data_IF_439765301713
#
_entry.id   IF_439765301713
#
_cell.length_a   1.000
_cell.length_b   1.000
_cell.length_c   1.000
_cell.angle_alpha   90.00
_cell.angle_beta   90.00
_cell.angle_gamma   90.00
#
_symmetry.space_group_name_H-M   'P 1'
#
loop_
_entity.id
_entity.type
_entity.pdbx_description
1 polymer ?
#
# COMPACT_ATOMS: atom_id res chain seq x y z
N UNK A 1 2.08 3.37 -17.69
CA UNK A 1 1.45 2.22 -17.72
C UNK A 1 0.23 2.56 -17.98
N UNK A 2 -0.82 3.20 -16.97
CA UNK A 2 -2.45 3.32 -16.64
C UNK A 2 -3.18 3.38 -18.03
N UNK A 3 -2.19 5.27 -18.47
CA UNK A 3 -2.65 5.78 -19.71
C UNK A 3 -2.17 5.20 -20.75
N UNK A 4 -1.60 4.20 -21.08
CA UNK A 4 -1.11 3.51 -22.08
C UNK A 4 -2.17 2.32 -21.88
N UNK A 5 -2.30 1.83 -21.03
CA UNK A 5 -3.64 0.30 -21.29
C UNK A 5 -4.84 1.48 -21.38
N UNK A 6 -5.69 2.12 -20.47
CA UNK A 6 -6.86 2.81 -21.16
C UNK A 6 -6.36 3.32 -22.84
N UNK A 7 -6.06 3.87 -23.21
CA UNK A 7 -5.25 4.13 -24.43
C UNK A 7 -5.65 3.33 -25.58
N UNK A 8 -4.86 2.49 -25.01
CA UNK A 8 -4.92 0.57 -26.35
C UNK A 8 -6.11 0.10 -26.11
N UNK A 9 -6.87 -0.12 -25.14
CA UNK A 9 -8.11 -1.04 -24.93
C UNK A 9 -9.09 -0.24 -25.08
N UNK A 10 -9.42 0.89 -24.70
CA UNK A 10 -10.74 1.84 -24.42
C UNK A 10 -10.77 2.52 -26.36
N UNK A 11 -9.58 2.72 -26.69
CA UNK A 11 -9.53 3.76 -27.82
C UNK A 11 -8.40 3.32 -29.12
N UNK A 12 -8.55 1.76 -28.99
CA UNK A 12 -7.07 1.38 -30.14
C UNK A 12 -6.18 1.89 -30.42
N UNK A 13 -5.76 3.09 -29.61
CA UNK A 13 -4.50 3.64 -29.96
C UNK A 13 -2.84 2.58 -29.36
N UNK A 14 -1.99 2.55 -30.42
CA UNK A 14 -0.59 1.99 -30.43
C UNK A 14 0.12 2.58 -29.99
N UNK A 15 -0.29 2.19 -28.15
CA UNK A 15 0.41 2.17 -26.95
C UNK A 15 0.87 1.10 -26.13
N UNK A 16 2.15 1.06 -26.12
CA UNK A 16 2.80 -0.14 -25.03
C UNK A 16 2.39 0.19 -23.85
N UNK A 17 1.64 -0.90 -23.36
CA UNK A 17 1.79 -0.59 -21.66
C UNK A 17 2.63 -1.54 -21.16
N UNK A 18 3.61 -0.73 -20.35
CA UNK A 18 4.58 -1.74 -20.13
C UNK A 18 4.79 -1.61 -18.32
N UNK A 19 4.16 -2.56 -17.69
CA UNK A 19 4.08 -2.97 -16.30
C UNK A 19 5.07 -4.00 -16.16
N UNK A 20 4.94 -4.38 -14.41
CA UNK A 20 6.02 -5.38 -14.03
C UNK A 20 6.21 -6.73 -14.95
N UNK A 21 4.92 -7.34 -15.39
CA UNK A 21 4.65 -8.51 -15.99
C UNK A 21 5.07 -8.28 -17.32
N UNK A 22 5.30 -7.36 -18.53
CA UNK A 22 5.52 -6.82 -19.15
C UNK A 22 7.42 -6.45 -19.25
N UNK A 23 7.79 -5.82 -18.46
CA UNK A 23 9.35 -5.96 -18.13
C UNK A 23 10.05 -7.31 -18.33
N UNK A 24 9.00 -7.98 -16.74
CA UNK A 24 9.61 -9.47 -16.89
C UNK A 24 9.96 -10.43 -18.37
N UNK A 25 8.80 -10.25 -19.39
CA UNK A 25 8.48 -10.95 -20.24
C UNK A 25 9.75 -10.73 -20.68
N UNK A 26 9.79 -9.42 -21.68
CA UNK A 26 10.78 -8.59 -22.41
C UNK A 26 12.34 -9.07 -22.06
N UNK A 27 12.63 -8.73 -20.61
CA UNK A 27 14.19 -8.79 -20.29
C UNK A 27 13.93 -10.30 -20.50
N UNK A 28 13.10 -11.44 -20.40
CA UNK A 28 13.86 -13.31 -20.31
C UNK A 28 13.31 -12.94 -21.89
N UNK A 29 12.46 -12.86 -22.63
CA UNK A 29 12.50 -13.18 -23.89
C UNK A 29 13.44 -13.07 -24.92
N UNK A 30 14.44 -11.66 -24.79
CA UNK A 30 15.57 -10.63 -25.43
C UNK A 30 16.41 -10.93 -24.13
N UNK A 31 16.25 -11.21 -23.58
CA UNK A 31 17.85 -11.53 -22.47
C UNK A 31 18.20 -10.56 -21.33
N UNK A 32 17.50 -9.34 -22.00
CA UNK A 32 18.46 -7.80 -21.04
C UNK A 32 18.67 -7.83 -19.56
N UNK A 33 19.64 -7.88 -19.77
CA UNK A 33 19.94 -7.44 -18.08
C UNK A 33 20.29 -6.05 -17.41
N UNK A 34 19.88 -5.06 -18.50
CA UNK A 34 19.88 -3.64 -18.11
C UNK A 34 18.54 -3.78 -16.86
N UNK A 35 18.96 -2.97 -15.54
CA UNK A 35 18.11 -2.92 -14.76
C UNK A 35 16.77 -2.00 -14.86
N UNK A 36 15.94 -2.81 -15.00
CA UNK A 36 14.37 -2.48 -15.27
C UNK A 36 13.77 -1.17 -14.73
N UNK A 37 14.64 -0.64 -13.53
CA UNK A 37 13.74 0.22 -12.46
C UNK A 37 15.28 1.25 -13.03
N UNK A 38 16.26 1.45 -13.80
CA UNK A 38 17.28 2.42 -14.48
C UNK A 38 16.18 3.36 -15.37
N UNK A 39 16.43 4.66 -15.28
CA UNK A 39 16.92 5.79 -16.47
C UNK A 39 16.81 5.12 -17.61
N UNK A 40 18.04 4.34 -17.78
CA UNK A 40 17.99 3.66 -19.03
C UNK A 40 17.48 2.61 -19.24
N UNK A 41 17.00 0.98 -18.20
CA UNK A 41 16.22 0.09 -18.52
C UNK A 41 14.58 0.50 -18.88
N UNK A 42 14.24 2.09 -18.66
CA UNK A 42 12.59 2.07 -18.55
C UNK A 42 13.09 2.64 -19.92
N UNK A 43 13.89 3.63 -20.44
CA UNK A 43 13.64 3.65 -22.17
C UNK A 43 13.78 2.72 -22.71
N UNK A 44 14.92 1.65 -22.70
CA UNK A 44 15.05 0.43 -23.20
C UNK A 44 13.71 -0.28 -23.53
N UNK A 45 12.99 -0.77 -22.55
CA UNK A 45 12.28 -1.17 -22.42
C UNK A 45 10.59 -0.71 -23.20
N UNK A 46 10.55 0.23 -23.08
CA UNK A 46 9.91 1.10 -23.47
C UNK A 46 9.78 1.24 -24.99
N UNK A 47 11.33 1.35 -25.66
CA UNK A 47 11.61 1.71 -26.85
C UNK A 47 10.82 0.03 -27.49
N UNK A 48 11.28 -1.02 -26.78
CA UNK A 48 11.52 -2.12 -26.89
C UNK A 48 9.61 -2.43 -27.36
N UNK A 49 9.07 -2.46 -26.52
CA UNK A 49 7.49 -2.32 -26.38
C UNK A 49 6.68 -1.79 -27.24
N UNK A 50 7.11 -0.44 -27.50
CA UNK A 50 6.90 0.28 -29.26
C UNK A 50 6.88 -0.22 -30.17
N UNK A 51 7.94 -0.89 -30.34
CA UNK A 51 8.79 -1.37 -31.72
C UNK A 51 7.82 -3.01 -31.86
N UNK A 52 6.77 -3.57 -30.66
CA UNK A 52 6.74 -4.67 -30.59
C UNK A 52 5.10 -4.62 -30.79
N UNK A 53 4.45 -3.46 -30.42
CA UNK A 53 3.00 -3.76 -30.15
C UNK A 53 2.02 -3.92 -31.63
N UNK A 54 1.58 -4.59 -31.72
CA UNK A 54 0.27 -4.70 -32.56
C UNK A 54 -0.28 -3.63 -33.36
N UNK A 55 -0.31 -3.01 -34.57
CA UNK A 55 -1.01 -1.62 -35.08
C UNK A 55 -2.16 -1.88 -34.87
N UNK A 56 -2.74 -3.07 -35.42
CA UNK A 56 -4.52 -3.20 -35.45
C UNK A 56 -4.95 -3.45 -34.31
N UNK A 57 -4.65 -4.29 -33.17
CA UNK A 57 -4.74 -4.79 -32.07
C UNK A 57 -4.33 -4.54 -30.95
N UNK A 58 -3.56 -3.20 -30.17
CA UNK A 58 -3.06 -3.04 -29.33
C UNK A 58 -3.52 -2.92 -27.80
N UNK A 59 -4.96 -3.52 -27.77
CA UNK A 59 -5.75 -3.79 -26.49
C UNK A 59 -5.45 -4.87 -26.42
N UNK A 60 -5.73 -5.75 -26.94
CA UNK A 60 -5.49 -7.45 -27.07
C UNK A 60 -4.13 -7.79 -27.14
N UNK A 61 -3.12 -7.09 -27.91
CA UNK A 61 -1.52 -7.64 -27.99
C UNK A 61 -1.14 -6.85 -26.00
N UNK A 62 -1.52 -5.80 -25.71
CA UNK A 62 -1.02 -5.28 -23.99
C UNK A 62 -1.74 -6.39 -23.04
N UNK A 63 -2.89 -6.88 -23.23
CA UNK A 63 -3.89 -7.75 -22.28
C UNK A 63 -3.03 -9.29 -22.55
N UNK A 64 -3.00 -9.82 -23.72
CA UNK A 64 -1.92 -10.77 -23.84
C UNK A 64 -0.94 -10.98 -23.00
N UNK A 65 0.33 -10.17 -23.32
CA UNK A 65 1.45 -9.84 -22.16
C UNK A 65 0.60 -10.13 -20.86
N UNK A 66 0.27 -9.09 -20.68
CA UNK A 66 0.14 -8.76 -19.29
C UNK A 66 -0.69 -10.14 -18.20
N UNK A 67 -1.31 -10.87 -18.64
CA UNK A 67 -2.06 -12.68 -19.00
C UNK A 67 -1.10 -13.68 -18.92
N UNK A 68 -0.37 -13.89 -19.88
CA UNK A 68 1.19 -14.60 -19.82
C UNK A 68 1.74 -14.19 -18.85
N UNK A 69 2.31 -13.04 -18.28
CA UNK A 69 2.88 -12.69 -17.23
C UNK A 69 2.71 -12.99 -15.76
N UNK A 70 1.22 -12.99 -15.79
CA UNK A 70 0.32 -13.32 -14.45
C UNK A 70 -0.07 -14.88 -14.60
N UNK A 71 0.06 -15.74 -15.45
CA UNK A 71 -0.34 -17.04 -15.75
C UNK A 71 1.17 -18.24 -15.69
N UNK A 72 1.52 -17.93 -16.90
CA UNK A 72 2.56 -18.52 -17.61
C UNK A 72 4.20 -18.06 -17.36
N UNK A 73 4.54 -16.85 -17.67
CA UNK A 73 5.65 -16.35 -17.01
C UNK A 73 6.02 -15.69 -15.85
N UNK A 74 5.87 -16.63 -14.79
CA UNK A 74 5.77 -15.95 -13.33
C UNK A 74 7.08 -15.32 -12.45
N UNK A 75 7.07 -14.40 -11.77
CA UNK A 75 8.24 -14.00 -11.15
C UNK A 75 9.48 -15.32 -10.34
N UNK A 76 8.96 -16.39 -9.73
CA UNK A 76 9.19 -17.29 -9.14
C UNK A 76 9.72 -18.41 -10.10
N UNK A 77 8.33 -19.19 -10.26
CA UNK A 77 8.27 -20.37 -11.20
C UNK A 77 7.09 -20.32 -12.43
N UNK A 78 8.42 -19.95 -13.14
CA UNK A 78 7.70 -19.72 -14.38
C UNK A 78 7.04 -21.00 -15.18
N UNK A 79 5.98 -21.07 -15.70
CA UNK A 79 5.68 -22.42 -16.39
C UNK A 79 5.93 -22.48 -17.94
N UNK A 80 7.47 -22.61 -18.26
CA UNK A 80 8.51 -22.32 -19.20
C UNK A 80 7.70 -23.54 -20.16
N UNK A 81 7.53 -25.02 -20.36
CA UNK A 81 7.27 -25.62 -21.18
C UNK A 81 6.15 -25.53 -21.48
N UNK A 82 4.91 -25.02 -20.82
CA UNK A 82 3.60 -24.62 -21.39
C UNK A 82 3.40 -22.71 -21.83
N UNK A 83 4.80 -22.23 -22.12
CA UNK A 83 4.70 -20.74 -23.05
C UNK A 83 5.03 -20.86 -24.07
N UNK A 84 3.73 -20.29 -24.86
CA UNK A 84 4.32 -20.03 -26.58
C UNK A 84 5.01 -18.74 -27.04
N UNK A 85 5.89 -18.49 -25.96
CA UNK A 85 7.67 -17.74 -26.68
C UNK A 85 8.55 -18.60 -26.16
N UNK A 86 8.22 -19.80 -25.50
CA UNK A 86 9.66 -21.01 -25.35
C UNK A 86 10.76 -20.87 -26.71
N UNK A 87 10.37 -21.03 -27.55
CA UNK A 87 10.83 -21.63 -28.95
C UNK A 87 11.95 -19.76 -29.24
N UNK A 88 11.14 -18.33 -28.79
CA UNK A 88 12.15 -17.56 -28.99
C UNK A 88 12.70 -16.69 -27.67
N UNK A 89 12.60 -17.45 -26.69
CA UNK A 89 13.06 -17.33 -25.38
C UNK A 89 14.66 -17.43 -24.79
N UNK A 90 15.65 -16.25 -25.05
CA UNK A 90 17.22 -16.28 -25.02
C UNK A 90 17.34 -16.50 -23.63
N UNK A 91 15.93 -16.31 -22.43
CA UNK A 91 16.90 -15.97 -20.97
C UNK A 91 16.59 -17.96 -20.77
N UNK A 92 15.74 -18.43 -21.38
CA UNK A 92 15.03 -20.14 -21.45
C UNK A 92 16.42 -21.02 -21.73
N UNK A 93 17.17 -20.33 -23.36
CA UNK A 93 17.84 -20.85 -23.53
C UNK A 93 19.34 -20.77 -23.27
N UNK A 94 19.64 -19.43 -22.33
CA UNK A 94 20.52 -19.24 -21.60
C UNK A 94 20.71 -19.31 -20.37
N UNK A 95 19.66 -20.33 -19.93
CA UNK A 95 19.35 -20.35 -18.22
C UNK A 95 19.52 -19.29 -17.56
N UNK A 96 18.91 -18.24 -18.03
CA UNK A 96 19.16 -17.38 -16.92
C UNK A 96 17.56 -16.70 -16.24
N UNK A 97 16.91 -17.37 -16.97
CA UNK A 97 15.59 -16.83 -16.51
C UNK A 97 15.22 -16.09 -15.09
N UNK A 98 15.98 -16.91 -13.55
CA UNK A 98 15.94 -17.18 -12.60
C UNK A 98 16.74 -15.56 -12.27
N UNK A 99 17.62 -15.05 -12.74
CA UNK A 99 18.31 -13.72 -13.42
C UNK A 99 17.90 -12.60 -13.53
N UNK A 100 16.59 -12.72 -14.28
CA UNK A 100 15.53 -11.51 -14.91
C UNK A 100 14.09 -11.43 -14.54
N UNK A 101 13.62 -10.15 -14.74
CA UNK A 101 14.46 -9.29 -15.01
C UNK A 101 14.98 -8.55 -13.81
N UNK A 102 16.74 -8.21 -13.83
CA UNK A 102 17.62 -7.17 -13.36
C UNK A 102 16.50 -6.15 -12.56
N UNK A 103 16.74 -5.47 -11.26
CA UNK A 103 16.24 -4.77 -10.54
C UNK A 103 17.33 -3.74 -9.63
N UNK A 104 17.40 -2.90 -9.61
CA UNK A 104 18.73 -1.89 -8.46
C UNK A 104 17.81 -2.08 -7.33
N UNK A 105 18.59 -2.62 -6.13
CA UNK A 105 17.87 -2.47 -5.02
C UNK A 105 17.58 -1.01 -4.44
N UNK A 106 16.27 -0.44 -4.37
CA UNK A 106 16.02 0.71 -3.73
C UNK A 106 16.20 0.75 -2.16
N UNK A 107 16.68 2.19 -1.95
CA UNK A 107 16.52 2.71 -0.94
C UNK A 107 16.29 2.02 0.06
N UNK A 108 16.75 2.04 1.68
CA UNK A 108 16.41 2.09 3.22
C UNK A 108 15.09 2.23 3.05
N UNK A 109 14.41 1.24 2.98
CA UNK A 109 12.75 1.22 3.63
C UNK A 109 12.89 1.98 5.53
N UNK A 110 12.41 3.25 5.19
CA UNK A 110 12.27 4.42 6.30
C UNK A 110 10.96 3.41 7.21
N UNK A 111 11.20 3.63 8.86
CA UNK A 111 10.80 3.62 9.59
C UNK A 111 9.97 3.98 9.95
N UNK A 112 8.69 4.08 10.41
CA UNK A 112 7.49 5.08 11.29
C UNK A 112 7.03 4.88 12.09
N UNK A 113 6.70 5.42 13.07
CA UNK A 113 5.98 4.94 14.66
C UNK A 113 5.08 5.98 14.72
N UNK A 114 3.75 5.06 14.41
CA UNK A 114 2.40 5.88 14.53
C UNK A 114 1.79 5.42 16.07
N UNK A 115 2.04 6.38 16.66
CA UNK A 115 0.77 5.82 18.14
C UNK A 115 -0.60 6.46 18.27
N UNK A 116 -1.55 6.06 17.78
CA UNK A 116 -2.71 6.50 17.85
C UNK A 116 -3.65 5.95 19.25
N UNK A 117 -4.24 7.00 19.59
CA UNK A 117 -5.17 7.16 20.66
C UNK A 117 -7.25 7.21 20.21
N UNK A 118 -7.59 5.79 19.83
CA UNK A 118 -8.69 5.37 20.18
C UNK A 118 -9.71 5.91 20.69
N UNK A 119 -10.04 7.33 20.89
CA UNK A 119 -10.87 7.65 22.41
C UNK A 119 -12.46 7.71 22.22
N UNK A 120 -12.93 6.79 22.43
CA UNK A 120 -14.26 6.53 22.85
C UNK A 120 -15.07 7.29 23.87
N UNK A 121 -15.90 8.53 23.67
CA UNK A 121 -16.58 9.16 24.18
C UNK A 121 -17.86 9.32 24.39
N UNK A 122 -18.75 8.76 25.23
CA UNK A 122 -20.28 8.37 25.10
C UNK A 122 -21.08 7.53 24.21
N UNK A 123 -20.14 6.96 22.93
CA UNK A 123 -20.90 6.31 22.52
C UNK A 123 -19.95 6.70 21.13
N UNK A 124 -19.32 8.20 20.93
CA UNK A 124 -18.78 8.15 19.76
C UNK A 124 -17.07 8.42 20.13
N UNK A 125 -16.27 8.01 18.70
CA UNK A 125 -14.57 7.93 18.45
C UNK A 125 -14.68 9.50 17.80
N UNK A 126 -13.20 10.16 18.37
CA UNK A 126 -12.93 11.22 18.27
C UNK A 126 -11.83 10.57 16.95
N UNK A 127 -12.25 11.32 15.54
CA UNK A 127 -11.00 11.16 14.38
C UNK A 127 -11.00 12.90 13.90
N UNK A 128 -9.90 12.83 12.78
CA UNK A 128 -9.86 14.16 11.98
C UNK A 128 -9.04 13.34 10.94
N UNK A 129 -9.54 14.46 9.85
CA UNK A 129 -9.20 14.52 8.35
C UNK A 129 -7.70 14.78 8.53
N UNK A 130 -7.06 13.72 7.77
CA UNK A 130 -5.73 13.88 7.48
C UNK A 130 -5.22 15.06 6.19
N UNK A 131 -5.18 16.03 6.34
CA UNK A 131 -5.01 17.06 5.37
C UNK A 131 -3.50 17.75 4.73
N UNK A 132 -2.31 17.06 5.55
CA UNK A 132 -1.06 16.97 5.36
C UNK A 132 -0.80 16.84 4.29
N UNK A 133 0.46 16.72 3.15
CA UNK A 133 0.33 16.51 2.41
C UNK A 133 1.84 15.31 2.83
N UNK A 134 0.78 13.77 3.24
CA UNK A 134 1.61 12.16 3.41
C UNK A 134 1.01 11.58 3.36
N UNK A 135 1.33 10.40 3.75
CA UNK A 135 0.61 9.09 3.08
C UNK A 135 -0.71 9.37 3.93
N UNK A 136 -1.95 8.35 3.20
CA UNK A 136 -3.49 8.50 3.48
C UNK A 136 -3.91 9.82 3.51
N UNK A 137 -3.51 10.97 3.15
CA UNK A 137 -4.30 12.24 3.00
C UNK A 137 -5.46 12.07 2.32
N UNK A 138 -6.62 13.11 2.78
CA UNK A 138 -7.85 12.67 2.78
C UNK A 138 -8.47 11.84 3.37
N UNK A 139 -7.50 10.64 4.12
CA UNK A 139 -8.76 9.90 5.17
C UNK A 139 -8.43 10.57 6.65
N UNK A 140 -9.63 9.51 7.36
CA UNK A 140 -10.00 10.14 8.48
C UNK A 140 -9.04 8.93 9.82
N UNK A 141 -8.15 9.69 10.45
CA UNK A 141 -7.33 8.72 11.63
C UNK A 141 -7.79 9.39 13.33
N UNK A 142 -7.18 8.70 13.95
CA UNK A 142 -7.66 8.60 15.47
C UNK A 142 -6.10 9.99 15.31
N UNK A 143 -6.18 10.77 16.84
CA UNK A 143 -5.63 11.64 17.51
C UNK A 143 -3.91 10.74 17.11
N UNK A 144 -3.35 11.56 16.82
CA UNK A 144 -1.44 10.68 16.52
C UNK A 144 -0.68 11.29 16.81
N UNK A 145 0.70 10.55 17.48
CA UNK A 145 1.79 11.17 17.91
C UNK A 145 2.58 10.08 16.80
N UNK A 146 3.45 10.92 15.79
CA UNK A 146 4.96 10.30 15.35
C UNK A 146 5.43 10.35 16.02
N UNK A 147 6.51 9.21 16.16
CA UNK A 147 8.05 9.14 16.65
C UNK A 147 9.14 8.57 15.92
N UNK A 148 10.04 8.49 16.34
CA UNK A 148 11.37 7.67 16.10
C UNK A 148 11.58 6.45 16.47
N UNK A 149 10.52 5.96 17.52
CA UNK A 149 10.67 4.35 17.60
C UNK A 149 9.25 4.22 18.29
N UNK A 150 9.24 3.75 19.15
CA UNK A 150 7.85 2.74 20.07
C UNK A 150 7.99 4.01 20.90
N UNK A 151 6.71 4.73 21.73
CA UNK A 151 6.45 5.79 22.48
C UNK A 151 6.29 4.34 23.84
N UNK A 152 6.79 4.87 24.81
CA UNK A 152 6.47 4.44 25.93
C UNK A 152 5.48 5.67 27.15
N UNK A 153 4.58 5.16 27.85
CA UNK A 153 3.66 6.02 28.44
C UNK A 153 4.77 7.51 29.44
N UNK A 154 5.27 7.00 29.81
CA UNK A 154 6.45 8.71 30.28
C UNK A 154 6.82 9.34 29.28
N UNK A 155 6.33 9.41 27.43
CA UNK A 155 6.92 10.37 26.81
C UNK A 155 6.59 11.76 26.59
N UNK A 156 6.87 12.75 26.52
CA UNK A 156 6.31 14.21 26.64
C UNK A 156 5.57 14.02 25.92
N UNK A 157 5.66 13.95 24.53
CA UNK A 157 4.92 13.85 23.64
C UNK A 157 3.57 13.05 23.82
N UNK A 158 4.01 12.26 24.31
CA UNK A 158 2.40 10.95 24.75
C UNK A 158 1.72 12.25 25.83
N UNK A 159 2.36 12.16 27.00
CA UNK A 159 1.44 13.21 28.06
C UNK A 159 1.01 14.15 27.18
N UNK A 160 1.70 15.36 26.83
CA UNK A 160 1.29 16.06 26.01
C UNK A 160 -0.24 16.52 24.87
N UNK A 161 -0.21 15.46 24.41
CA UNK A 161 -1.69 14.58 23.45
C UNK A 161 -2.54 14.72 24.36
N UNK A 162 -2.54 14.29 25.49
CA UNK A 162 -3.27 13.32 25.93
C UNK A 162 -3.82 14.34 27.22
N UNK A 163 -3.00 14.93 27.81
CA UNK A 163 -3.42 16.06 28.45
C UNK A 163 -4.20 17.38 27.54
N UNK A 164 -3.98 17.69 26.33
CA UNK A 164 -4.72 18.31 25.66
C UNK A 164 -6.28 18.17 25.69
N UNK A 165 -6.25 16.48 25.40
CA UNK A 165 -7.66 16.01 24.92
C UNK A 165 -8.05 15.87 26.12
N UNK A 166 -7.93 14.87 26.90
CA UNK A 166 -8.39 14.54 28.38
C UNK A 166 -7.92 15.23 29.60
N UNK A 167 -7.25 16.49 30.02
CA UNK A 167 -6.66 16.78 30.89
C UNK A 167 -6.03 15.46 31.95
N UNK A 168 -6.22 15.67 32.92
CA UNK A 168 -6.08 14.90 34.27
C UNK A 168 -7.20 14.09 34.26
N UNK A 169 -7.90 13.51 33.84
CA UNK A 169 -8.59 12.43 34.04
C UNK A 169 -8.19 11.12 34.06
N UNK A 170 -8.64 10.56 34.89
CA UNK A 170 -8.01 9.08 35.28
C UNK A 170 -8.89 8.20 33.96
N UNK A 171 -8.27 7.57 33.46
CA UNK A 171 -8.63 7.02 32.07
C UNK A 171 -8.34 5.76 32.22
N UNK A 172 -8.73 4.30 31.64
CA UNK A 172 -8.20 3.34 31.96
C UNK A 172 -8.30 3.13 30.33
N UNK A 173 -7.26 2.49 30.43
CA UNK A 173 -6.33 1.82 28.96
C UNK A 173 -7.14 0.39 28.50
N UNK A 174 -8.58 0.43 27.92
CA UNK A 174 -9.00 -0.54 27.81
C UNK A 174 -8.26 -2.02 26.84
N UNK A 175 -7.61 -1.03 25.91
CA UNK A 175 -7.10 -2.40 25.02
C UNK A 175 -5.87 -1.22 24.42
N UNK A 176 -4.75 -2.32 23.49
CA UNK A 176 -3.80 -1.77 23.09
C UNK A 176 -3.18 -2.86 21.96
N UNK A 177 -3.30 -2.38 20.85
CA UNK A 177 -3.14 -3.11 19.75
C UNK A 177 -1.83 -2.46 19.11
N UNK A 178 -1.06 -3.44 18.33
CA UNK A 178 -0.04 -3.68 17.69
C UNK A 178 -0.13 -3.86 16.00
N UNK A 179 0.54 -2.95 15.17
CA UNK A 179 0.54 -3.29 13.51
C UNK A 179 1.39 -3.44 13.04
N UNK A 180 1.79 -3.80 12.00
CA UNK A 180 2.94 -3.54 11.09
C UNK A 180 2.11 -3.81 9.64
N UNK A 181 2.37 -2.31 8.77
CA UNK A 181 2.13 -2.30 7.97
C UNK A 181 2.83 -1.52 6.58
N UNK A 182 3.17 -2.39 5.82
CA UNK A 182 4.20 -2.15 4.66
C UNK A 182 3.62 -1.32 3.83
N UNK A 183 4.60 -0.58 3.48
CA UNK A 183 4.12 0.44 2.51
C UNK A 183 5.39 0.26 1.01
N UNK A 184 5.31 0.99 -0.38
CA UNK A 184 6.74 0.45 -1.27
C UNK A 184 7.81 1.48 -0.75
N UNK A 185 8.10 2.20 0.34
CA UNK A 185 9.16 2.96 1.01
C UNK A 185 9.05 2.85 2.25
N UNK A 186 8.21 2.52 2.44
CA UNK A 186 8.19 3.12 4.04
C UNK A 186 7.60 1.11 5.00
N UNK A 187 7.47 1.51 6.16
CA UNK A 187 7.45 0.30 7.18
C UNK A 187 6.67 1.02 8.43
N UNK A 188 5.70 1.22 8.77
CA UNK A 188 4.84 1.82 9.69
C UNK A 188 4.50 0.81 10.83
N UNK A 189 5.03 1.39 11.85
CA UNK A 189 4.82 0.53 13.33
C UNK A 189 3.63 1.11 14.17
N UNK A 190 2.51 0.40 14.30
CA UNK A 190 1.34 1.42 14.28
C UNK A 190 0.87 0.86 16.17
N UNK A 191 0.81 1.72 16.76
CA UNK A 191 0.36 1.24 18.17
C UNK A 191 -1.02 1.91 18.06
N UNK A 192 -2.37 1.27 18.52
CA UNK A 192 -3.61 2.02 18.87
C UNK A 192 -3.86 1.75 20.06
N UNK A 193 -3.65 2.82 21.30
CA UNK A 193 -4.60 2.74 22.25
C UNK A 193 -6.22 3.04 22.50
N UNK A 194 -6.98 1.87 22.76
CA UNK A 194 -8.40 1.82 22.68
C UNK A 194 -8.60 2.97 24.78
N UNK A 195 -9.16 3.78 24.10
CA UNK A 195 -9.35 4.27 25.95
C UNK A 195 -10.89 5.23 25.77
N UNK A 196 -11.65 4.20 26.72
CA UNK A 196 -13.15 5.11 27.10
C UNK A 196 -13.24 6.20 28.20
N UNK A 197 -13.95 7.04 28.02
CA UNK A 197 -13.97 8.29 29.10
C UNK A 197 -15.67 8.73 28.74
N UNK A 198 -16.08 9.66 29.42
CA UNK A 198 -17.05 9.89 29.85
C UNK A 198 -16.58 11.64 30.00
N UNK A 199 -15.78 11.72 29.77
CA UNK A 199 -15.39 13.66 29.72
C UNK A 199 -14.63 13.64 29.00
N UNK A 200 -14.12 14.58 27.86
CA UNK A 200 -13.45 15.50 27.32
C UNK A 200 -13.53 16.93 27.40
N UNK A 201 -11.98 17.10 27.45
CA UNK A 201 -11.57 18.45 28.41
C UNK A 201 -11.67 19.63 26.57
N UNK A 202 -11.44 19.27 25.77
CA UNK A 202 -11.17 19.55 24.70
C UNK A 202 -10.90 18.86 23.20
N UNK A 203 -12.20 18.46 22.31
CA UNK A 203 -12.23 18.10 21.13
C UNK A 203 -11.89 18.90 20.01
N UNK A 204 -11.69 20.13 20.05
CA UNK A 204 -11.35 21.41 18.92
C UNK A 204 -10.88 20.93 17.65
N UNK A 205 -11.48 20.52 16.51
CA UNK A 205 -10.53 20.07 15.00
C UNK A 205 -11.18 18.68 15.34
N UNK A 206 -11.47 17.81 16.24
CA UNK A 206 -12.01 16.24 16.14
C UNK A 206 -13.54 16.21 15.69
N UNK A 207 -13.93 15.10 14.84
CA UNK A 207 -14.97 14.68 14.27
C UNK A 207 -15.45 13.90 15.37
N UNK A 208 -16.80 13.91 16.07
CA UNK A 208 -17.08 12.66 16.76
C UNK A 208 -18.07 12.11 16.21
N UNK A 209 -17.56 11.25 15.72
CA UNK A 209 -18.46 9.79 15.27
C UNK A 209 -18.49 8.14 15.74
N UNK A 210 -19.75 8.13 15.43
CA UNK A 210 -20.84 6.86 16.30
C UNK A 210 -20.29 5.62 15.32
N UNK A 211 -20.32 4.22 15.80
CA UNK A 211 -19.93 3.15 15.20
C UNK A 211 -21.08 2.90 13.66
N UNK A 212 -21.70 3.84 13.04
CA UNK A 212 -22.04 3.37 12.10
C UNK A 212 -21.41 4.24 10.92
N UNK A 213 -21.27 5.53 11.72
CA UNK A 213 -20.63 6.69 10.73
C UNK A 213 -19.14 6.05 10.13
N UNK A 214 -18.55 5.35 11.02
CA UNK A 214 -17.26 5.00 10.87
C UNK A 214 -17.18 4.26 9.70
N UNK A 215 -18.08 3.27 9.81
CA UNK A 215 -17.55 2.23 8.67
C UNK A 215 -18.31 2.78 6.97
N UNK A 216 -18.48 4.54 7.37
CA UNK A 216 -18.88 5.06 5.87
C UNK A 216 -17.41 5.82 6.02
N UNK A 217 -16.74 6.17 7.18
CA UNK A 217 -14.98 7.42 6.77
C UNK A 217 -14.42 6.52 5.95
N UNK A 218 -14.26 6.98 4.91
CA UNK A 218 -12.72 6.60 4.05
C UNK A 218 -11.45 6.72 5.29
N UNK A 219 -10.97 5.36 5.98
CA UNK A 219 -10.02 4.86 6.69
C UNK A 219 -8.84 4.48 6.50
N UNK A 220 -7.63 4.17 7.10
CA UNK A 220 -6.21 3.92 6.85
C UNK A 220 -6.79 2.64 7.01
N UNK A 221 -6.20 0.98 6.39
CA UNK A 221 -6.43 -0.03 6.36
C UNK A 221 -6.11 -0.53 8.12
N UNK A 222 -5.27 -0.39 8.72
CA UNK A 222 -5.06 -0.40 10.21
C UNK A 222 -6.04 -0.18 11.09
N UNK A 223 -6.60 1.21 10.79
CA UNK A 223 -7.64 1.50 11.74
C UNK A 223 -8.52 0.66 11.01
N UNK A 224 -9.02 0.72 10.38
CA UNK A 224 -10.07 -0.47 9.70
C UNK A 224 -10.39 -2.03 10.39
N UNK A 225 -8.96 -2.65 10.04
CA UNK A 225 -9.10 -3.76 10.75
C UNK A 225 -9.00 -3.48 12.57
N UNK A 226 -8.35 -2.21 12.82
CA UNK A 226 -8.71 -2.53 14.46
C UNK A 226 -10.23 -1.95 15.12
N UNK A 227 -10.81 -1.78 13.69
CA UNK A 227 -12.39 -1.30 14.50
C UNK A 227 -13.22 -2.71 14.21
N UNK A 228 -12.77 -3.41 12.74
CA UNK A 228 -13.22 -4.88 12.35
C UNK A 228 -13.22 -5.27 13.73
N UNK A 229 -11.67 -5.81 14.53
CA UNK A 229 -11.43 -6.82 15.79
C UNK A 229 -12.08 -5.73 17.17
N UNK A 230 -12.82 -4.85 17.16
CA UNK A 230 -12.93 -3.95 18.10
C UNK A 230 -14.94 -4.65 18.31
N UNK A 231 -14.86 -4.53 16.83
CA UNK A 231 -16.52 -4.78 16.97
C UNK A 231 -17.01 -6.61 17.40
N UNK A 232 -16.34 -7.27 16.25
CA UNK A 232 -16.08 -8.96 17.25
C UNK A 232 -15.95 -9.04 18.30
N UNK A 233 -15.38 -8.13 18.99
CA UNK A 233 -14.88 -8.65 20.62
C UNK A 233 -16.38 -7.72 21.30
N UNK A 234 -17.41 -6.73 20.91
CA UNK A 234 -18.55 -6.47 21.31
C UNK A 234 -19.73 -7.54 21.37
N UNK A 235 -19.72 -7.97 20.08
CA UNK A 235 -20.51 -8.99 19.44
C UNK A 235 -20.97 -10.08 20.47
N UNK A 236 -19.50 -10.75 20.77
CA UNK A 236 -19.45 -11.74 22.03
C UNK A 236 -19.91 -11.33 23.08
N UNK A 237 -20.66 -10.46 23.80
CA UNK A 237 -20.80 -10.01 25.02
C UNK A 237 -22.14 -10.12 24.95
N UNK A 238 -23.54 -10.32 23.68
CA UNK A 238 -24.88 -10.30 24.21
C UNK A 238 -24.96 -11.53 24.46
#
# INVERSE_FOLDING_TARGET
>A
YTAAAISSICFNEKRAAVDGNVYRILARVFNIHTAINSPEGIKTFQGLANSLICETNPGDYNQSLMDLGATICTPKTPKCNQCPLKSICLAHDNNTINNLPVKIKKTKIKHRYFHYLCIEYNGYFLMKKRTQKDIWRNLYDFPLIESSGILKENNINYKKLFHSILKNEIVIIKKTKYYEHQLTHQKLNITIEYIKTNKIFNDNGFLKVNLMQVKELPVPKPIERFFEELFNSLDCKI
#
